data_IF_535754567265
#
_entry.id   IF_535754567265
#
_cell.length_a   1.000
_cell.length_b   1.000
_cell.length_c   1.000
_cell.angle_alpha   90.00
_cell.angle_beta   90.00
_cell.angle_gamma   90.00
#
_symmetry.space_group_name_H-M   'P 1'
#
loop_
_entity.id
_entity.type
_entity.pdbx_description
1 polymer ?
#
# COMPACT_ATOMS: atom_id res chain seq x y z
N UNK A 1 -38.10 -1.44 -49.57
CA UNK A 1 -38.42 -1.61 -48.05
C UNK A 1 -37.65 -1.53 -47.36
N UNK A 2 -36.98 -0.06 -46.69
CA UNK A 2 -36.74 0.52 -46.22
C UNK A 2 -36.99 0.90 -44.62
N UNK A 3 -36.31 0.31 -43.78
CA UNK A 3 -36.41 0.79 -42.49
C UNK A 3 -35.98 0.10 -41.25
N UNK A 4 -34.96 0.99 -40.35
CA UNK A 4 -34.14 0.55 -39.14
C UNK A 4 -33.18 -0.09 -39.19
N UNK A 5 -31.76 0.64 -38.73
CA UNK A 5 -30.84 0.13 -37.30
C UNK A 5 -30.30 1.57 -37.01
N UNK A 6 -31.40 1.96 -36.55
CA UNK A 6 -30.77 4.03 -35.85
C UNK A 6 -29.53 3.13 -34.57
N UNK A 7 -28.61 3.22 -34.69
CA UNK A 7 -27.59 3.37 -33.78
C UNK A 7 -27.50 4.22 -32.88
N UNK A 8 -28.23 3.74 -32.00
CA UNK A 8 -28.40 4.44 -30.23
C UNK A 8 -27.17 4.79 -29.70
N UNK A 9 -27.02 6.11 -30.33
CA UNK A 9 -26.03 6.49 -29.52
C UNK A 9 -26.29 7.23 -28.18
N UNK A 10 -25.40 6.22 -27.08
CA UNK A 10 -25.42 5.62 -25.43
C UNK A 10 -24.78 7.23 -25.08
N UNK A 11 -25.33 8.24 -24.62
CA UNK A 11 -24.72 9.49 -23.53
C UNK A 11 -23.96 8.95 -22.72
N UNK A 12 -22.87 9.08 -22.84
CA UNK A 12 -21.38 8.66 -22.60
C UNK A 12 -21.59 9.52 -20.72
N UNK A 13 -21.98 8.79 -19.96
CA UNK A 13 -22.21 9.32 -18.01
C UNK A 13 -20.84 9.98 -18.01
N UNK A 14 -20.60 11.48 -17.29
CA UNK A 14 -19.53 11.74 -17.32
C UNK A 14 -18.44 10.83 -16.21
N UNK A 15 -19.07 10.57 -15.58
CA UNK A 15 -18.51 9.09 -14.60
C UNK A 15 -17.78 8.46 -15.13
N UNK A 16 -18.66 8.00 -16.25
CA UNK A 16 -17.84 6.70 -17.11
C UNK A 16 -16.56 6.72 -17.70
N UNK A 17 -16.69 8.57 -18.15
CA UNK A 17 -15.63 8.82 -18.79
C UNK A 17 -14.44 9.30 -18.44
N UNK A 18 -14.56 9.52 -16.97
CA UNK A 18 -13.54 9.68 -15.96
C UNK A 18 -13.13 8.51 -15.55
N UNK A 19 -13.79 7.25 -14.87
CA UNK A 19 -13.51 5.86 -15.00
C UNK A 19 -12.00 5.21 -16.01
N UNK A 20 -13.11 5.56 -17.32
CA UNK A 20 -12.18 5.13 -18.26
C UNK A 20 -10.75 5.67 -18.32
N UNK A 21 -10.53 7.13 -17.96
CA UNK A 21 -9.35 7.83 -18.61
C UNK A 21 -8.69 7.58 -17.18
N UNK A 22 -9.12 7.70 -16.06
CA UNK A 22 -8.55 6.86 -14.70
C UNK A 22 -7.90 5.97 -14.85
N UNK A 23 -8.09 4.29 -15.58
CA UNK A 23 -7.78 3.15 -16.04
C UNK A 23 -7.35 3.24 -17.07
N UNK A 24 -6.96 4.46 -17.74
CA UNK A 24 -5.91 4.56 -18.96
C UNK A 24 -5.00 4.89 -18.43
N UNK A 25 -4.57 5.63 -17.48
CA UNK A 25 -3.44 6.24 -16.60
C UNK A 25 -2.55 5.26 -15.73
N UNK A 26 -3.68 4.94 -14.91
CA UNK A 26 -3.08 3.24 -14.08
C UNK A 26 -2.42 2.25 -14.73
N UNK A 27 -3.15 2.12 -16.25
CA UNK A 27 -1.90 1.22 -16.53
C UNK A 27 -0.76 1.56 -17.37
N UNK A 28 -0.39 2.96 -17.59
CA UNK A 28 0.85 3.53 -17.15
C UNK A 28 1.78 3.47 -15.86
N UNK A 29 1.20 2.83 -15.13
CA UNK A 29 1.76 2.42 -13.62
C UNK A 29 2.40 1.09 -14.00
N UNK A 30 4.01 0.86 -13.87
CA UNK A 30 4.90 -0.50 -13.34
C UNK A 30 4.63 -0.82 -12.44
N UNK A 31 3.44 -1.65 -12.57
CA UNK A 31 3.77 -2.73 -11.65
C UNK A 31 4.57 -3.70 -11.18
N UNK A 32 5.03 -3.79 -9.94
CA UNK A 32 6.25 -4.85 -10.02
C UNK A 32 5.51 -6.01 -10.16
N UNK A 33 6.35 -7.07 -10.50
CA UNK A 33 5.83 -8.24 -10.52
C UNK A 33 5.65 -9.05 -9.65
N UNK A 34 4.58 -10.41 -9.04
CA UNK A 34 4.32 -10.75 -7.97
C UNK A 34 5.63 -11.00 -6.91
N UNK A 35 6.86 -11.58 -8.20
CA UNK A 35 8.22 -12.19 -7.16
C UNK A 35 8.97 -11.07 -6.34
N UNK A 36 8.78 -9.68 -7.42
CA UNK A 36 9.34 -8.61 -7.07
C UNK A 36 8.78 -7.96 -5.58
N UNK A 37 6.98 -8.17 -5.88
CA UNK A 37 6.92 -7.42 -4.59
C UNK A 37 6.57 -8.56 -3.41
N UNK A 38 6.92 -9.55 -3.74
CA UNK A 38 6.97 -10.73 -2.57
C UNK A 38 8.52 -10.88 -1.84
N UNK A 39 9.82 -10.26 -2.71
CA UNK A 39 11.00 -10.26 -2.46
C UNK A 39 11.03 -8.55 -1.73
N UNK A 40 10.55 -7.93 -1.95
CA UNK A 40 10.33 -6.06 -1.40
C UNK A 40 9.77 -6.80 -0.17
N UNK A 41 8.92 -7.18 0.11
CA UNK A 41 7.82 -7.41 1.26
C UNK A 41 8.68 -8.30 2.36
N UNK A 42 9.89 -9.34 2.01
CA UNK A 42 10.37 -10.25 2.89
C UNK A 42 11.79 -9.30 3.40
N UNK A 43 11.79 -8.22 2.72
CA UNK A 43 13.37 -7.27 2.72
C UNK A 43 12.86 -6.40 3.97
N UNK A 44 11.07 -5.72 3.99
CA UNK A 44 10.67 -4.92 4.86
C UNK A 44 10.48 -5.85 5.86
N UNK A 45 9.67 -6.68 6.28
CA UNK A 45 9.77 -7.74 7.02
C UNK A 45 10.91 -8.00 8.18
N UNK A 46 11.99 -8.27 7.21
CA UNK A 46 13.48 -8.95 8.08
C UNK A 46 13.99 -7.27 8.54
N UNK A 47 14.03 -6.00 8.58
CA UNK A 47 14.28 -4.75 8.74
C UNK A 47 13.83 -4.10 9.53
N UNK A 48 12.34 -4.21 9.73
CA UNK A 48 11.16 -3.89 10.51
C UNK A 48 11.34 -5.00 11.90
N UNK A 49 11.43 -6.06 11.75
CA UNK A 49 11.78 -7.42 12.76
C UNK A 49 12.86 -6.69 13.79
N UNK A 50 13.89 -6.24 12.55
CA UNK A 50 15.72 -6.13 13.27
C UNK A 50 15.35 -4.91 14.00
N UNK A 51 14.79 -3.97 13.65
CA UNK A 51 14.93 -2.57 14.76
C UNK A 51 14.15 -2.80 15.50
N UNK A 52 12.91 -3.29 15.41
CA UNK A 52 11.68 -4.00 16.32
C UNK A 52 12.49 -4.42 17.65
N UNK A 53 13.15 -5.65 17.29
CA UNK A 53 13.86 -6.13 18.35
C UNK A 53 14.95 -5.32 19.00
N UNK A 54 15.52 -4.81 18.34
CA UNK A 54 16.77 -3.62 19.19
C UNK A 54 16.43 -2.27 20.08
N UNK A 55 15.09 -1.73 19.06
CA UNK A 55 14.41 -0.94 19.97
C UNK A 55 13.70 -1.64 21.31
N UNK A 56 13.36 -2.86 21.02
CA UNK A 56 11.95 -3.32 22.14
C UNK A 56 13.51 -3.66 23.04
N UNK A 57 14.37 -4.30 22.79
CA UNK A 57 15.44 -4.53 23.81
C UNK A 57 15.90 -3.41 24.31
N UNK A 58 16.51 -1.94 23.88
CA UNK A 58 16.85 -1.06 24.69
C UNK A 58 16.03 -0.08 25.32
N UNK A 59 15.00 -0.36 24.92
CA UNK A 59 13.13 -0.04 26.05
C UNK A 59 13.15 -0.67 26.96
N UNK A 60 13.38 -1.71 26.91
CA UNK A 60 13.24 -2.75 28.45
C UNK A 60 14.52 -2.64 29.26
N UNK A 61 15.24 -2.57 28.56
CA UNK A 61 16.98 -2.48 29.26
C UNK A 61 16.58 -0.68 30.37
N UNK A 62 16.12 -0.16 29.61
CA UNK A 62 15.97 1.40 29.76
C UNK A 62 14.70 1.68 31.07
N UNK A 63 13.45 0.89 30.79
CA UNK A 63 12.30 0.62 32.28
C UNK A 63 13.05 -0.21 33.46
N UNK A 64 13.96 -1.35 32.91
CA UNK A 64 14.84 -1.38 34.16
C UNK A 64 15.10 -0.60 35.05
N UNK A 65 16.26 -0.18 34.24
CA UNK A 65 17.21 0.89 35.16
C UNK A 65 16.46 1.98 35.56
N UNK A 66 15.00 2.46 34.77
CA UNK A 66 14.12 3.79 35.79
C UNK A 66 13.39 3.15 36.52
N UNK A 67 13.23 1.67 36.86
CA UNK A 67 12.72 1.39 37.61
C UNK A 67 13.52 1.29 39.24
N UNK A 68 14.35 0.94 38.61
CA UNK A 68 15.79 0.38 40.01
C UNK A 68 16.19 1.86 40.36
N UNK A 69 16.37 3.24 39.89
CA UNK A 69 16.48 4.48 40.18
C UNK A 69 15.31 5.13 40.76
N UNK A 70 13.83 4.78 40.75
CA UNK A 70 12.45 5.39 41.07
C UNK A 70 12.85 4.51 42.23
N UNK A 71 12.71 2.87 42.59
CA UNK A 71 12.62 2.38 43.78
C UNK A 71 13.59 2.71 44.80
N UNK A 72 14.53 3.95 44.66
CA UNK A 72 15.95 3.98 45.17
C UNK A 72 15.94 5.29 46.00
N UNK A 73 15.23 6.39 45.11
CA UNK A 73 14.64 7.39 46.23
C UNK A 73 13.48 7.23 46.26
#
# INVERSE_FOLDING_TARGET
MAKSRAASKKKSNPATRYFRETSAELKKVTWPTRQEATKLTIIVLIVVGFMSALLGTLDYVFSRVMGFIISLG
#
